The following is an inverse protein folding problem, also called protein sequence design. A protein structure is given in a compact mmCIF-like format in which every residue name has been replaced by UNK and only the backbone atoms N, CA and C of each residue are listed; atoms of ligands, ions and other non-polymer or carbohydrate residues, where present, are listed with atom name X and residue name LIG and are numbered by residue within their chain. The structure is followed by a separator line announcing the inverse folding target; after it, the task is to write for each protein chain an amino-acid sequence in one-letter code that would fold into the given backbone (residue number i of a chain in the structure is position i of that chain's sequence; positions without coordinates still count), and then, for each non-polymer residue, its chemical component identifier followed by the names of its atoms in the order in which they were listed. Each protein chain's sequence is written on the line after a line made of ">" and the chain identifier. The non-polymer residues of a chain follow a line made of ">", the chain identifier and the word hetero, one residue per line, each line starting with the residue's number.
data_IF_273501456055
#
_entry.id   IF_273501456055
#
_cell.length_a   1.000
_cell.length_b   1.000
_cell.length_c   1.000
_cell.angle_alpha   90.00
_cell.angle_beta   90.00
_cell.angle_gamma   90.00
#
_symmetry.space_group_name_H-M   'P 1'
#
loop_
_entity.id
_entity.type
_entity.pdbx_description
1 polymer ?
#
# COMPACT_ATOMS: atom_id res chain seq x y z
N UNK A 1 46.40 9.29 -77.42
CA UNK A 1 45.46 8.38 -76.82
C UNK A 1 46.12 7.16 -76.09
N UNK A 2 45.84 7.05 -74.73
CA UNK A 2 46.46 5.87 -73.93
C UNK A 2 45.58 4.98 -74.33
N UNK A 3 45.55 3.69 -74.28
CA UNK A 3 44.93 2.43 -74.42
C UNK A 3 44.26 2.10 -72.99
N UNK A 4 43.55 1.68 -72.34
CA UNK A 4 42.55 1.43 -71.19
C UNK A 4 42.94 -0.23 -71.48
N UNK A 5 43.86 -0.36 -70.50
CA UNK A 5 44.41 -2.50 -70.42
C UNK A 5 42.55 -2.85 -69.86
N UNK A 6 41.98 -3.53 -70.38
CA UNK A 6 40.76 -4.17 -69.46
C UNK A 6 41.36 -4.84 -68.05
N UNK A 7 40.59 -4.69 -67.04
CA UNK A 7 41.08 -5.04 -65.90
C UNK A 7 40.17 -7.08 -66.03
N UNK A 8 41.19 -7.74 -66.05
CA UNK A 8 40.41 -8.95 -66.12
C UNK A 8 39.97 -9.33 -64.80
N UNK A 9 38.76 -9.55 -64.86
CA UNK A 9 37.59 -10.16 -63.68
C UNK A 9 38.35 -11.30 -63.17
N UNK A 10 38.23 -11.23 -61.34
CA UNK A 10 39.01 -12.76 -60.74
C UNK A 10 37.97 -13.52 -61.32
N UNK A 11 38.95 -14.77 -61.86
CA UNK A 11 38.32 -16.29 -62.08
C UNK A 11 37.92 -16.59 -60.57
N UNK A 12 36.84 -16.91 -59.85
CA UNK A 12 36.45 -17.31 -59.02
C UNK A 12 36.54 -19.18 -59.40
N UNK A 13 37.66 -19.69 -58.38
CA UNK A 13 37.81 -21.11 -58.54
C UNK A 13 36.79 -21.67 -57.99
N UNK A 14 35.73 -22.67 -58.38
CA UNK A 14 34.86 -23.62 -57.76
C UNK A 14 35.96 -24.34 -56.72
N UNK A 15 34.96 -23.99 -55.44
CA UNK A 15 35.96 -24.84 -54.12
C UNK A 15 35.90 -25.96 -54.47
N UNK A 16 36.91 -26.82 -54.22
CA UNK A 16 36.53 -28.39 -54.34
C UNK A 16 35.77 -29.12 -53.62
N UNK A 17 34.75 -30.44 -54.03
CA UNK A 17 34.42 -30.90 -53.24
C UNK A 17 34.46 -31.57 -52.00
N UNK A 18 35.75 -31.84 -51.50
CA UNK A 18 36.32 -31.88 -50.30
C UNK A 18 36.33 -30.77 -49.14
N UNK A 19 36.98 -29.88 -50.27
CA UNK A 19 36.72 -28.11 -49.08
C UNK A 19 34.96 -28.00 -48.87
N UNK A 20 34.19 -28.69 -49.89
CA UNK A 20 32.67 -27.91 -49.24
C UNK A 20 32.16 -28.66 -47.91
N UNK A 21 32.61 -30.21 -48.46
CA UNK A 21 32.30 -31.01 -47.44
C UNK A 21 33.24 -31.00 -45.94
N UNK A 22 34.56 -30.24 -45.77
CA UNK A 22 34.85 -29.73 -44.54
C UNK A 22 34.16 -28.73 -44.05
N UNK A 23 33.85 -27.62 -44.92
CA UNK A 23 33.20 -26.33 -44.72
C UNK A 23 31.92 -26.89 -43.94
N UNK A 24 31.23 -27.80 -44.77
CA UNK A 24 29.55 -28.73 -43.95
C UNK A 24 30.00 -29.15 -42.77
N UNK A 25 30.92 -29.80 -42.35
CA UNK A 25 31.37 -30.41 -41.13
C UNK A 25 32.08 -29.50 -39.97
N UNK A 26 32.42 -28.74 -40.54
CA UNK A 26 32.68 -27.56 -39.20
C UNK A 26 31.55 -26.76 -39.04
N UNK A 27 30.50 -26.59 -40.08
CA UNK A 27 29.51 -25.60 -39.51
C UNK A 27 28.48 -26.64 -38.47
N UNK A 28 28.37 -27.58 -38.97
CA UNK A 28 27.83 -28.61 -38.11
C UNK A 28 28.15 -28.90 -37.18
N UNK A 29 29.05 -29.22 -36.22
CA UNK A 29 30.24 -29.59 -35.17
C UNK A 29 29.55 -27.84 -34.51
N UNK A 30 29.88 -26.43 -35.50
CA UNK A 30 29.88 -25.56 -34.95
C UNK A 30 28.16 -25.33 -34.01
N UNK A 31 27.55 -25.57 -35.05
CA UNK A 31 26.29 -25.41 -34.99
C UNK A 31 25.63 -26.96 -33.23
N UNK A 32 26.40 -27.97 -33.18
CA UNK A 32 26.44 -28.90 -32.10
C UNK A 32 26.94 -28.07 -30.83
N UNK A 33 27.38 -26.77 -30.77
CA UNK A 33 28.34 -27.16 -30.15
C UNK A 33 27.24 -25.38 -29.30
N UNK A 34 26.97 -24.71 -30.48
CA UNK A 34 26.60 -23.38 -30.15
C UNK A 34 24.77 -23.58 -29.62
N UNK A 35 24.30 -24.86 -29.72
CA UNK A 35 23.16 -24.75 -29.37
C UNK A 35 22.65 -25.44 -28.10
N UNK A 36 23.33 -25.88 -27.22
CA UNK A 36 23.29 -26.53 -26.01
C UNK A 36 24.15 -24.81 -25.26
N UNK A 37 24.81 -24.11 -25.74
CA UNK A 37 25.40 -23.28 -25.51
C UNK A 37 24.03 -22.00 -24.79
N UNK A 38 23.47 -21.66 -26.32
CA UNK A 38 22.57 -21.01 -26.12
C UNK A 38 21.04 -21.58 -25.52
N UNK A 39 20.70 -22.58 -24.99
CA UNK A 39 20.12 -23.31 -24.25
C UNK A 39 20.15 -23.49 -23.37
N UNK A 40 21.62 -23.43 -22.75
CA UNK A 40 22.00 -23.29 -21.65
C UNK A 40 21.99 -21.91 -21.03
N UNK A 41 22.32 -20.89 -21.86
CA UNK A 41 22.14 -19.46 -21.31
C UNK A 41 20.62 -18.45 -21.15
N UNK A 42 19.65 -19.23 -22.21
CA UNK A 42 18.37 -18.96 -22.09
C UNK A 42 17.76 -19.56 -20.97
N UNK A 43 18.03 -20.89 -20.57
CA UNK A 43 17.45 -21.58 -19.52
C UNK A 43 17.82 -21.12 -17.88
N UNK A 44 19.24 -20.27 -18.06
CA UNK A 44 19.49 -19.70 -17.01
C UNK A 44 18.79 -18.60 -16.86
N UNK A 45 18.75 -17.57 -18.13
CA UNK A 45 18.10 -15.76 -17.92
C UNK A 45 16.49 -16.10 -17.08
N UNK A 46 15.73 -17.21 -18.03
CA UNK A 46 14.17 -17.80 -17.30
C UNK A 46 14.62 -18.13 -16.04
N UNK A 47 15.51 -18.81 -15.32
CA UNK A 47 15.49 -19.33 -14.01
C UNK A 47 15.76 -18.20 -13.17
N UNK A 48 17.00 -16.77 -13.60
CA UNK A 48 16.99 -15.74 -13.06
C UNK A 48 15.71 -15.19 -12.90
N UNK A 49 15.14 -14.45 -14.46
CA UNK A 49 13.64 -13.66 -13.91
C UNK A 49 12.95 -14.15 -13.29
N UNK A 50 12.49 -16.02 -13.10
CA UNK A 50 11.32 -16.42 -11.94
C UNK A 50 12.11 -16.10 -10.77
N UNK A 51 13.18 -16.39 -10.33
CA UNK A 51 13.56 -16.39 -9.17
C UNK A 51 13.62 -14.64 -8.77
N UNK A 52 13.72 -13.75 -9.33
CA UNK A 52 13.39 -12.39 -9.11
C UNK A 52 12.48 -11.73 -9.13
N UNK A 53 11.49 -12.69 -9.85
CA UNK A 53 9.68 -12.27 -9.57
C UNK A 53 9.38 -12.72 -8.02
N UNK A 54 9.73 -14.01 -7.72
CA UNK A 54 9.43 -14.39 -6.46
C UNK A 54 10.27 -13.60 -5.43
N UNK A 55 11.58 -13.75 -5.11
CA UNK A 55 12.09 -12.30 -3.95
C UNK A 55 11.57 -11.25 -4.07
N UNK A 56 11.23 -10.85 -4.95
CA UNK A 56 10.54 -9.17 -4.85
C UNK A 56 9.24 -9.43 -4.19
N UNK A 57 8.31 -10.29 -4.55
CA UNK A 57 6.89 -10.42 -3.91
C UNK A 57 7.02 -10.49 -2.95
N UNK A 58 7.93 -11.87 -2.26
CA UNK A 58 8.03 -12.13 -0.61
C UNK A 58 8.48 -10.69 -0.46
N UNK A 59 9.47 -9.81 -0.53
CA UNK A 59 10.10 -8.60 -0.17
C UNK A 59 8.83 -7.62 -0.07
N UNK A 60 8.24 -7.21 -0.95
CA UNK A 60 6.95 -6.62 -0.69
C UNK A 60 5.98 -7.13 -0.28
N UNK A 61 5.44 -8.17 0.14
CA UNK A 61 4.79 -8.54 1.35
C UNK A 61 5.14 -8.76 2.56
N UNK A 62 6.73 -8.44 2.85
CA UNK A 62 7.46 -8.46 4.58
C UNK A 62 7.17 -7.01 4.16
N UNK A 63 7.03 -6.25 3.31
CA UNK A 63 7.13 -4.60 3.62
C UNK A 63 5.75 -4.23 3.55
N UNK A 64 4.99 -4.59 2.98
CA UNK A 64 3.41 -4.35 3.53
C UNK A 64 2.79 -4.76 4.69
N UNK A 65 3.49 -5.74 5.44
CA UNK A 65 3.17 -6.34 6.59
C UNK A 65 4.02 -5.39 7.84
N UNK A 66 5.23 -4.74 7.47
CA UNK A 66 5.80 -4.18 7.91
C UNK A 66 5.06 -2.30 8.08
N UNK A 67 4.74 -2.37 7.30
CA UNK A 67 3.39 -0.64 6.77
C UNK A 67 1.99 -1.15 7.82
N UNK A 68 1.45 -2.31 7.91
CA UNK A 68 0.33 -2.81 8.19
C UNK A 68 0.70 -2.41 9.92
N UNK A 69 1.67 -2.82 10.25
CA UNK A 69 2.04 -2.70 11.60
C UNK A 69 2.41 -1.91 12.28
N UNK A 70 2.83 -1.01 11.41
CA UNK A 70 3.77 0.87 11.81
C UNK A 70 1.89 1.56 11.87
N UNK A 71 1.04 0.87 11.08
CA UNK A 71 -0.36 2.08 10.70
C UNK A 71 -0.62 1.41 11.99
N UNK A 72 -0.63 0.28 12.12
CA UNK A 72 -1.78 -0.25 13.31
C UNK A 72 -1.15 0.18 14.90
N UNK A 73 -0.01 0.22 15.15
CA UNK A 73 0.82 0.72 16.34
C UNK A 73 0.53 2.55 16.18
N UNK A 74 0.62 3.40 15.26
CA UNK A 74 0.38 4.51 15.37
C UNK A 74 -1.18 4.67 15.99
N UNK A 75 -2.01 4.05 15.36
CA UNK A 75 -3.01 3.88 15.47
C UNK A 75 -3.56 3.68 16.50
N UNK A 76 -3.01 2.93 17.11
CA UNK A 76 -3.13 2.13 18.51
C UNK A 76 -3.14 3.35 19.54
N UNK A 77 -1.56 3.95 19.60
CA UNK A 77 -1.17 5.01 20.01
C UNK A 77 -2.08 6.05 20.59
N UNK A 78 -2.49 6.20 19.25
CA UNK A 78 -3.50 7.48 18.99
C UNK A 78 -4.81 7.40 20.27
N UNK A 79 -5.22 6.35 19.38
CA UNK A 79 -6.73 5.91 20.71
C UNK A 79 -6.50 5.92 22.34
N UNK A 80 -4.72 5.22 22.38
CA UNK A 80 -4.83 5.23 23.74
C UNK A 80 -4.43 6.61 24.72
N UNK A 81 -3.88 7.50 23.62
CA UNK A 81 -3.79 8.81 24.25
C UNK A 81 -5.28 9.63 24.14
N UNK A 82 -6.35 9.53 23.58
CA UNK A 82 -7.46 10.03 23.51
C UNK A 82 -8.26 8.93 25.21
N UNK A 83 -8.23 8.05 25.23
CA UNK A 83 -8.43 7.51 25.96
C UNK A 83 -8.00 7.76 27.29
N UNK A 84 -6.49 7.79 27.52
CA UNK A 84 -6.30 8.42 29.26
C UNK A 84 -6.77 10.20 29.14
N UNK A 85 -6.90 10.54 28.17
CA UNK A 85 -7.60 11.88 28.33
C UNK A 85 -8.84 12.15 28.88
N UNK A 86 -9.90 11.26 28.11
CA UNK A 86 -11.35 11.08 28.75
C UNK A 86 -11.39 10.41 30.43
N UNK A 87 -10.22 9.73 31.03
CA UNK A 87 -10.06 8.77 31.87
C UNK A 87 -9.26 10.25 33.16
N UNK A 88 -8.41 11.19 32.51
CA UNK A 88 -8.10 11.96 33.18
C UNK A 88 -9.29 13.07 33.36
N UNK A 89 -9.77 13.53 32.50
CA UNK A 89 -10.88 14.29 32.37
C UNK A 89 -12.07 14.17 33.64
N UNK A 90 -12.26 12.68 33.44
CA UNK A 90 -13.76 11.73 34.09
C UNK A 90 -13.25 11.71 35.70
N UNK A 91 -11.59 11.25 36.02
CA UNK A 91 -11.54 10.98 36.79
C UNK A 91 -10.81 12.11 38.21
N UNK A 92 -10.72 13.39 37.22
CA UNK A 92 -10.92 14.55 37.93
C UNK A 92 -11.90 14.92 39.19
N UNK A 93 -11.11 14.82 40.36
CA UNK A 93 -12.70 15.37 41.52
C UNK A 93 -12.48 16.88 41.32
N UNK A 94 -13.88 17.96 40.87
CA UNK A 94 -13.99 18.95 40.91
C UNK A 94 -14.60 19.07 42.28
N UNK A 95 -13.77 20.19 42.98
CA UNK A 95 -14.21 20.50 44.19
C UNK A 95 -15.39 21.31 43.89
N UNK A 96 -15.84 21.76 43.05
CA UNK A 96 -17.18 22.57 42.58
C UNK A 96 -18.48 21.65 42.38
N UNK A 97 -19.45 21.39 42.32
CA UNK A 97 -20.42 20.82 42.18
C UNK A 97 -20.65 21.05 40.63
N UNK A 98 -21.07 19.94 39.47
CA UNK A 98 -21.10 20.29 38.28
C UNK A 98 -20.19 20.85 37.05
N UNK A 99 -18.93 20.79 37.84
CA UNK A 99 -17.43 21.05 36.77
C UNK A 99 -17.55 21.16 35.52
N UNK A 100 -17.78 19.87 35.41
CA UNK A 100 -17.38 18.96 33.82
C UNK A 100 -18.85 19.94 33.19
N UNK A 101 -19.81 20.66 33.36
CA UNK A 101 -20.72 21.32 32.29
C UNK A 101 -20.11 22.96 32.38
N UNK A 102 -19.18 23.13 32.99
CA UNK A 102 -18.50 24.49 32.45
C UNK A 102 -17.96 24.30 31.32
N UNK A 103 -18.54 24.78 30.28
CA UNK A 103 -18.11 24.83 28.81
C UNK A 103 -16.22 25.55 28.63
N UNK A 104 -16.10 26.80 29.35
CA UNK A 104 -14.81 26.86 29.72
C UNK A 104 -13.81 26.14 30.36
N UNK A 105 -14.18 25.29 30.81
CA UNK A 105 -13.14 24.21 31.94
C UNK A 105 -12.92 23.18 30.61
N UNK A 106 -13.59 22.96 29.61
CA UNK A 106 -13.96 21.79 29.03
C UNK A 106 -12.84 22.76 27.33
N UNK A 107 -13.38 23.58 27.32
CA UNK A 107 -12.51 24.65 26.03
C UNK A 107 -11.28 24.49 26.65
N UNK A 108 -10.56 24.83 28.01
CA UNK A 108 -9.46 25.36 28.58
C UNK A 108 -9.03 23.35 28.30
N UNK A 109 -9.08 22.38 29.04
CA UNK A 109 -9.10 21.23 28.98
C UNK A 109 -8.87 20.98 27.52
N UNK A 110 -9.59 21.31 26.60
CA UNK A 110 -9.28 20.28 25.58
C UNK A 110 -8.15 21.00 25.18
N UNK A 111 -7.64 22.45 25.44
CA UNK A 111 -7.02 23.23 24.78
C UNK A 111 -5.72 22.84 24.74
N UNK A 112 -5.69 22.32 26.49
CA UNK A 112 -3.95 22.08 27.16
C UNK A 112 -4.10 20.77 26.35
N UNK A 113 -5.12 19.49 26.42
CA UNK A 113 -4.69 18.15 26.09
C UNK A 113 -4.32 18.04 24.44
N UNK A 114 -4.83 19.53 23.66
CA UNK A 114 -4.65 19.05 21.98
C UNK A 114 -6.15 18.33 21.55
N UNK A 115 -7.29 18.16 22.51
CA UNK A 115 -8.30 17.94 21.87
C UNK A 115 -9.34 19.04 20.90
N UNK A 116 -9.74 17.84 19.45
CA UNK A 116 -10.84 18.94 18.97
C UNK A 116 -11.95 19.12 19.64
N UNK A 117 -12.37 18.40 20.54
CA UNK A 117 -13.19 18.64 21.20
C UNK A 117 -14.01 17.54 22.48
N UNK A 118 -14.78 18.16 23.23
CA UNK A 118 -15.57 17.32 24.43
C UNK A 118 -16.91 17.26 24.33
N UNK A 119 -17.42 16.31 24.74
CA UNK A 119 -19.04 16.32 24.81
C UNK A 119 -19.26 15.79 26.20
N UNK A 120 -19.98 15.92 27.19
CA UNK A 120 -20.83 15.63 28.30
C UNK A 120 -22.03 15.84 28.21
N UNK A 121 -22.62 14.29 28.56
CA UNK A 121 -23.84 13.80 28.22
C UNK A 121 -24.11 12.79 29.41
N UNK A 122 -25.85 13.39 29.21
CA UNK A 122 -26.69 12.12 30.46
C UNK A 122 -27.08 11.13 30.60
N UNK A 123 -27.53 10.41 30.77
CA UNK A 123 -28.01 9.05 30.73
C UNK A 123 -28.56 8.56 29.78
N UNK A 124 -29.28 9.72 29.33
CA UNK A 124 -30.25 9.67 27.85
C UNK A 124 -29.37 10.24 26.51
N UNK A 125 -28.06 10.06 26.96
CA UNK A 125 -27.61 10.94 25.39
C UNK A 125 -27.85 12.55 25.17
N UNK A 126 -28.71 12.80 26.06
CA UNK A 126 -28.56 14.47 25.74
C UNK A 126 -27.66 15.22 26.17
N UNK A 127 -26.69 15.78 25.30
CA UNK A 127 -25.95 16.88 25.85
C UNK A 127 -26.12 17.87 27.08
N UNK A 128 -25.53 17.98 27.65
CA UNK A 128 -25.37 18.58 28.85
C UNK A 128 -24.37 19.74 28.60
N UNK A 129 -23.00 19.72 28.49
CA UNK A 129 -22.47 20.53 28.52
C UNK A 129 -21.26 20.14 26.89
N UNK A 130 -20.89 21.03 26.23
CA UNK A 130 -19.68 20.37 24.88
C UNK A 130 -18.97 21.84 24.63
N UNK A 131 -17.81 20.93 23.98
CA UNK A 131 -16.49 21.97 23.72
C UNK A 131 -16.34 21.65 22.05
N UNK A 132 -16.36 22.31 20.91
CA UNK A 132 -15.72 22.01 19.38
C UNK A 132 -15.01 22.98 19.06
N UNK A 133 -13.74 22.99 18.58
CA UNK A 133 -12.71 23.65 18.39
C UNK A 133 -13.73 23.86 16.58
N UNK A 134 -14.33 23.23 15.96
CA UNK A 134 -14.27 23.20 14.21
C UNK A 134 -15.76 22.98 14.12
N UNK A 135 -16.53 22.91 14.82
CA UNK A 135 -17.55 22.88 14.47
C UNK A 135 -18.21 22.33 12.90
N UNK A 136 -17.56 21.27 12.54
CA UNK A 136 -18.17 20.02 11.85
C UNK A 136 -18.46 19.34 12.07
N UNK A 137 -19.49 18.45 11.34
CA UNK A 137 -19.48 17.22 11.67
C UNK A 137 -19.96 16.87 12.95
N UNK A 138 -20.05 17.33 14.06
CA UNK A 138 -20.57 17.75 15.49
C UNK A 138 -21.59 16.88 15.56
N UNK A 139 -22.63 17.12 14.79
CA UNK A 139 -23.95 16.36 15.05
C UNK A 139 -24.08 14.93 14.18
N UNK A 140 -22.86 14.69 13.41
CA UNK A 140 -22.85 13.32 12.66
C UNK A 140 -22.18 12.42 13.48
N UNK A 141 -21.20 13.37 14.21
CA UNK A 141 -20.00 12.27 15.18
C UNK A 141 -21.13 11.94 16.09
N UNK A 142 -21.58 12.70 16.74
CA UNK A 142 -22.33 12.50 18.06
C UNK A 142 -23.34 10.97 18.34
N UNK A 143 -24.11 11.46 17.04
CA UNK A 143 -24.88 10.72 16.56
C UNK A 143 -24.48 8.99 16.46
N UNK A 144 -23.41 9.07 15.20
CA UNK A 144 -23.07 7.65 15.41
C UNK A 144 -22.04 7.22 16.78
N UNK A 145 -21.46 7.89 17.40
CA UNK A 145 -20.54 7.55 18.53
C UNK A 145 -21.94 7.00 19.81
N UNK A 146 -23.14 7.63 19.80
CA UNK A 146 -24.06 7.33 20.61
C UNK A 146 -24.84 6.14 20.38
N UNK A 147 -25.25 6.18 18.70
CA UNK A 147 -25.85 5.27 18.11
C UNK A 147 -25.02 3.99 18.36
N UNK A 148 -23.53 3.87 18.84
CA UNK A 148 -22.85 2.37 19.08
C UNK A 148 -23.48 1.78 20.41
N UNK A 149 -23.41 0.61 19.92
CA UNK A 149 -23.76 -0.22 21.96
C UNK A 149 -22.88 -0.17 22.47
N UNK A 150 -21.37 0.23 22.27
CA UNK A 150 -20.39 0.54 23.30
C UNK A 150 -20.98 1.41 24.04
N UNK A 151 -21.38 2.75 24.03
CA UNK A 151 -21.62 3.86 24.84
C UNK A 151 -23.25 3.81 25.67
N UNK A 152 -24.03 2.57 24.84
CA UNK A 152 -24.89 2.03 26.14
C UNK A 152 -24.13 1.29 27.30
N UNK A 153 -23.30 0.24 26.77
CA UNK A 153 -22.88 -0.57 27.27
C UNK A 153 -21.91 -0.08 29.00
N UNK A 154 -21.27 1.11 28.21
CA UNK A 154 -20.36 2.16 29.14
C UNK A 154 -21.75 2.77 30.26
N UNK A 155 -22.60 3.14 29.56
CA UNK A 155 -23.69 3.49 31.08
C UNK A 155 -24.31 2.37 32.17
N UNK A 156 -24.13 0.62 31.44
CA UNK A 156 -24.50 -0.01 32.43
C UNK A 156 -23.59 -0.74 33.09
N UNK A 157 -21.76 -0.16 32.75
CA UNK A 157 -20.80 -0.52 33.15
C UNK A 157 -20.05 0.35 33.39
N UNK A 158 -19.75 1.66 34.12
CA UNK A 158 -19.08 2.37 34.49
C UNK A 158 -17.53 2.26 34.41
N UNK A 159 -17.47 1.19 34.70
CA UNK A 159 -15.93 0.75 35.17
C UNK A 159 -15.41 0.70 33.99
N UNK A 160 -16.21 0.39 32.38
CA UNK A 160 -15.25 0.34 31.03
C UNK A 160 -15.12 1.11 30.46
N UNK A 161 -14.22 1.17 29.51
CA UNK A 161 -14.01 2.98 28.91
C UNK A 161 -13.92 2.16 27.24
N UNK A 162 -13.94 3.38 26.07
CA UNK A 162 -14.49 2.32 24.77
C UNK A 162 -13.53 3.70 24.03
N UNK A 163 -12.36 3.48 23.06
CA UNK A 163 -11.93 3.97 22.09
C UNK A 163 -11.92 3.53 20.86
N UNK A 164 -12.59 4.54 19.71
CA UNK A 164 -11.92 3.71 18.42
C UNK A 164 -12.15 5.27 17.31
N UNK A 165 -11.30 5.02 16.27
CA UNK A 165 -11.84 5.67 15.11
C UNK A 165 -13.05 5.13 14.02
N UNK A 166 -12.90 6.86 13.70
CA UNK A 166 -14.51 7.05 12.59
C UNK A 166 -14.26 8.29 11.62
N UNK A 167 -14.96 7.68 10.89
CA UNK A 167 -14.30 8.29 9.01
C UNK A 167 -16.09 9.10 9.10
N UNK A 168 -16.21 10.32 8.64
CA UNK A 168 -17.01 11.58 8.74
C UNK A 168 -16.95 12.29 7.86
N UNK A 169 -17.43 12.10 6.03
CA UNK A 169 -17.52 13.28 5.36
C UNK A 169 -15.78 13.66 4.75
N UNK A 170 -15.04 12.08 4.62
CA UNK A 170 -13.29 12.04 4.57
C UNK A 170 -12.48 12.83 5.85
N UNK A 171 -13.50 13.43 6.75
CA UNK A 171 -12.55 13.37 8.13
C UNK A 171 -12.54 12.49 8.99
N UNK A 172 -11.38 11.76 9.58
CA UNK A 172 -11.27 11.05 10.30
C UNK A 172 -10.79 11.45 11.86
N UNK A 173 -11.86 10.66 12.23
CA UNK A 173 -11.54 11.20 14.04
C UNK A 173 -11.42 9.79 14.82
N UNK A 174 -10.28 10.55 16.12
CA UNK A 174 -10.27 8.99 16.86
C UNK A 174 -10.84 10.04 18.13
N UNK A 175 -11.64 8.76 19.11
CA UNK A 175 -12.61 9.10 20.23
C UNK A 175 -12.70 8.22 21.11
N UNK A 176 -12.80 8.39 22.23
CA UNK A 176 -12.48 7.89 23.56
C UNK A 176 -13.76 8.10 24.46
N UNK A 177 -14.57 7.37 25.20
CA UNK A 177 -15.90 7.62 25.85
C UNK A 177 -15.79 6.87 27.06
N UNK A 178 -15.49 7.39 28.30
CA UNK A 178 -15.80 6.95 29.56
C UNK A 178 -16.87 7.30 30.57
N UNK A 179 -17.84 6.69 31.54
CA UNK A 179 -18.86 7.48 32.16
C UNK A 179 -17.79 8.69 33.00
N UNK A 180 -19.23 8.91 33.42
CA UNK A 180 -19.15 10.35 33.97
C UNK A 180 -18.88 9.55 36.09
N UNK A 181 -17.98 10.10 36.73
CA UNK A 181 -17.94 9.95 38.33
C UNK A 181 -18.53 10.28 39.02
N UNK A 182 -18.98 11.66 38.99
CA UNK A 182 -20.27 12.64 39.40
C UNK A 182 -21.52 11.85 38.84
N UNK A 183 -22.18 11.77 38.20
CA UNK A 183 -23.67 11.23 37.87
C UNK A 183 -23.65 10.53 36.75
N UNK A 184 -24.93 9.92 36.87
CA UNK A 184 -25.36 9.24 35.69
C UNK A 184 -24.74 9.50 34.23
N UNK A 185 -24.00 9.24 32.88
CA UNK A 185 -23.84 9.76 32.58
C UNK A 185 -22.42 9.51 31.61
N UNK A 186 -22.06 10.36 30.21
CA UNK A 186 -20.84 9.80 29.59
C UNK A 186 -20.30 11.60 29.44
N UNK A 187 -18.77 10.79 29.16
CA UNK A 187 -17.85 11.83 28.86
C UNK A 187 -17.25 11.43 27.65
N UNK A 188 -17.23 12.30 26.21
CA UNK A 188 -16.34 11.89 24.98
C UNK A 188 -15.67 12.62 24.75
N UNK A 189 -14.25 12.37 24.78
CA UNK A 189 -13.44 12.98 23.93
C UNK A 189 -12.74 12.76 22.61
N UNK A 190 -12.44 13.69 21.37
CA UNK A 190 -12.42 12.94 20.20
C UNK A 190 -10.87 14.06 19.83
N UNK A 191 -10.23 14.07 18.78
CA UNK A 191 -9.04 14.24 17.99
C UNK A 191 -9.46 14.41 16.81
N UNK A 192 -9.59 15.00 16.12
CA UNK A 192 -9.59 15.23 14.18
C UNK A 192 -8.22 14.53 13.81
N UNK A 193 -7.95 13.83 13.60
CA UNK A 193 -6.61 13.41 12.91
C UNK A 193 -6.36 13.00 11.38
N UNK A 194 -7.41 13.76 10.84
CA UNK A 194 -7.70 13.60 9.05
C UNK A 194 -6.07 14.38 8.71
N UNK A 195 -5.85 15.19 8.92
CA UNK A 195 -4.61 16.08 8.57
C UNK A 195 -3.14 15.02 8.64
N UNK A 196 -2.94 14.18 9.58
CA UNK A 196 -2.01 13.30 10.18
C UNK A 196 -1.81 12.62 9.03
N UNK A 197 -3.36 12.05 8.36
CA UNK A 197 -3.36 10.51 7.56
C UNK A 197 -3.36 11.50 6.03
N UNK A 198 -3.10 12.79 5.91
CA UNK A 198 -3.00 12.96 4.70
C UNK A 198 -1.29 14.01 4.61
N UNK A 199 -0.78 13.66 5.79
CA UNK A 199 0.50 14.53 5.92
C UNK A 199 1.91 13.61 4.81
N UNK A 200 2.14 13.53 4.02
CA UNK A 200 3.55 12.99 3.12
C UNK A 200 4.18 12.95 3.73
N UNK A 201 4.50 13.25 4.90
CA UNK A 201 5.70 12.60 5.95
C UNK A 201 5.58 11.48 6.71
N UNK A 202 3.97 10.96 6.87
CA UNK A 202 4.02 9.41 7.11
C UNK A 202 4.36 8.56 6.26
N UNK A 203 5.26 7.55 6.42
CA UNK A 203 5.56 6.21 5.90
C UNK A 203 4.46 5.89 5.35
N UNK A 204 4.71 6.37 3.93
CA UNK A 204 3.84 5.82 3.23
C UNK A 204 3.89 4.24 2.39
N UNK A 205 3.09 3.55 1.92
CA UNK A 205 3.37 2.32 1.25
C UNK A 205 4.52 2.43 0.20
N UNK A 206 3.84 3.66 -0.88
CA UNK A 206 5.15 4.16 -1.61
C UNK A 206 6.61 4.91 -1.28
N UNK A 207 7.01 5.24 -0.13
CA UNK A 207 8.03 5.72 0.57
C UNK A 207 8.51 4.29 1.07
N UNK A 208 8.29 3.03 1.42
CA UNK A 208 8.76 1.97 1.71
C UNK A 208 9.17 0.75 0.78
N UNK A 209 8.46 1.29 -0.22
CA UNK A 209 9.20 0.79 -1.72
C UNK A 209 9.78 1.27 -2.54
N UNK A 210 9.68 2.32 -2.41
CA UNK A 210 11.06 3.70 -3.16
C UNK A 210 12.14 3.24 -2.69
N UNK A 211 12.61 2.45 -1.00
CA UNK A 211 14.02 2.51 -0.66
C UNK A 211 14.78 1.50 -1.61
N UNK A 212 15.83 1.87 -2.51
CA UNK A 212 16.78 1.31 -3.22
C UNK A 212 16.75 -0.42 -3.32
N UNK A 213 15.55 -0.93 -3.28
CA UNK A 213 15.85 -2.22 -3.08
C UNK A 213 15.10 -2.89 -4.25
N UNK A 214 14.68 -2.63 -5.29
CA UNK A 214 14.11 -3.12 -6.74
C UNK A 214 15.48 -3.05 -7.42
N UNK A 215 15.52 -4.07 -7.59
CA UNK A 215 16.48 -5.00 -8.89
C UNK A 215 15.83 -4.13 -10.44
N UNK A 216 16.21 -2.75 -10.86
CA UNK A 216 15.96 -2.22 -11.87
C UNK A 216 15.38 -3.39 -13.21
N UNK A 217 15.28 -4.83 -13.10
CA UNK A 217 15.01 -5.05 -13.92
C UNK A 217 13.64 -6.10 -13.57
N UNK A 218 13.32 -5.56 -12.62
CA UNK A 218 11.56 -6.05 -12.25
C UNK A 218 10.81 -5.43 -11.99
N UNK A 219 9.67 -5.15 -12.65
CA UNK A 219 8.53 -4.13 -12.81
C UNK A 219 7.85 -4.07 -11.50
N UNK A 220 7.71 -3.40 -10.33
CA UNK A 220 6.70 -3.78 -9.45
C UNK A 220 5.59 -3.04 -8.97
N UNK A 221 4.61 -3.42 -9.27
CA UNK A 221 2.91 -2.47 -9.23
C UNK A 221 2.23 -3.00 -7.67
N UNK A 222 1.92 -1.92 -6.95
CA UNK A 222 1.08 -2.57 -5.83
C UNK A 222 -0.44 -1.73 -6.21
N UNK A 223 -1.55 -2.66 -6.10
CA UNK A 223 -2.96 -1.58 -6.07
C UNK A 223 -3.91 -2.21 -5.67
N UNK A 224 -5.00 -1.48 -5.32
CA UNK A 224 -6.18 -1.85 -4.40
C UNK A 224 -7.05 -2.23 -4.82
N UNK A 225 -6.87 -2.85 -6.36
CA UNK A 225 -7.88 -3.84 -7.06
C UNK A 225 -8.45 -2.42 -8.53
N UNK A 226 -8.33 -1.16 -8.30
CA UNK A 226 -8.77 -0.31 -9.10
C UNK A 226 -8.03 0.96 -9.83
N UNK A 227 -6.83 1.40 -8.17
CA UNK A 227 -5.66 2.26 -9.03
C UNK A 227 -4.38 1.73 -8.29
N UNK A 228 -3.22 2.22 -8.89
CA UNK A 228 -1.90 1.93 -8.56
C UNK A 228 -1.62 2.89 -7.14
N UNK A 229 -1.18 2.28 -6.37
CA UNK A 229 -0.68 2.82 -5.21
C UNK A 229 0.44 3.10 -5.09
N UNK A 230 1.32 2.73 -5.39
CA UNK A 230 2.72 2.19 -5.63
C UNK A 230 3.16 1.68 -6.71
N UNK A 231 4.49 1.62 -7.35
CA UNK A 231 4.97 0.86 -8.67
C UNK A 231 6.66 1.77 -8.58
N UNK A 232 7.61 1.17 -8.87
CA UNK A 232 8.19 1.77 -9.92
C UNK A 232 8.46 2.06 -10.99
N UNK A 233 7.76 2.10 -11.51
CA UNK A 233 7.66 2.58 -12.94
C UNK A 233 6.86 3.74 -12.86
N UNK A 234 7.61 5.15 -13.40
CA UNK A 234 6.94 6.47 -12.96
C UNK A 234 5.63 6.63 -13.76
N UNK A 235 5.79 6.02 -15.20
CA UNK A 235 4.42 6.05 -16.28
C UNK A 235 3.42 5.39 -15.55
N UNK A 236 3.65 4.51 -14.57
CA UNK A 236 2.43 4.09 -13.97
C UNK A 236 1.79 4.46 -12.89
N UNK A 237 2.26 5.37 -12.60
CA UNK A 237 1.87 6.09 -10.53
C UNK A 237 0.93 6.77 -10.99
N UNK A 238 -0.19 6.30 -10.50
CA UNK A 238 -1.73 7.21 -10.25
C UNK A 238 -2.63 6.44 -11.33
N UNK A 239 -2.01 5.97 -11.86
CA UNK A 239 -3.55 5.33 -13.15
C UNK A 239 -3.93 4.45 -13.17
N UNK A 240 -5.38 4.42 -13.65
CA UNK A 240 -5.88 2.89 -13.07
C UNK A 240 -5.80 1.69 -13.81
N UNK A 241 -5.57 0.49 -13.19
CA UNK A 241 -5.07 -0.83 -13.56
C UNK A 241 -5.78 -1.03 -14.73
N UNK A 242 -6.68 -0.33 -15.21
CA UNK A 242 -7.48 -0.96 -16.66
C UNK A 242 -6.61 -0.42 -17.98
N UNK A 243 -5.51 0.62 -17.46
CA UNK A 243 -4.61 1.35 -17.98
C UNK A 243 -3.56 0.71 -18.82
N UNK A 244 -3.05 -0.37 -17.54
CA UNK A 244 -1.85 -1.15 -17.85
C UNK A 244 -1.79 -1.36 -19.15
N UNK A 245 -0.39 -1.72 -19.46
CA UNK A 245 0.45 -2.82 -20.35
C UNK A 245 -0.03 -3.73 -20.04
N UNK A 246 0.30 -4.36 -18.68
CA UNK A 246 -0.26 -5.55 -17.82
C UNK A 246 -1.74 -5.58 -17.91
N UNK A 247 -2.68 -4.78 -18.38
CA UNK A 247 -4.37 -4.87 -18.95
C UNK A 247 -4.24 -6.30 -19.89
N UNK A 248 -3.32 -5.46 -20.89
CA UNK A 248 -3.21 -6.19 -22.27
C UNK A 248 -2.90 -7.57 -22.14
N UNK A 249 -1.74 -7.78 -21.31
CA UNK A 249 -1.11 -8.98 -21.02
C UNK A 249 -2.37 -9.89 -19.96
N UNK A 250 -3.20 -9.27 -18.75
CA UNK A 250 -4.09 -9.70 -18.56
C UNK A 250 -5.86 -9.83 -19.49
N UNK A 251 -6.01 -9.09 -20.48
CA UNK A 251 -6.24 -8.75 -21.32
C UNK A 251 -6.79 -10.16 -22.15
N UNK A 252 -5.27 -11.01 -22.46
CA UNK A 252 -5.23 -12.10 -23.58
C UNK A 252 -5.87 -13.50 -22.89
N UNK A 253 -6.46 -13.42 -22.27
CA UNK A 253 -7.79 -14.58 -22.03
C UNK A 253 -7.27 -14.91 -21.00
N UNK A 254 -5.96 -15.16 -20.64
CA UNK A 254 -4.83 -15.91 -19.43
C UNK A 254 -5.46 -15.56 -17.92
N UNK A 255 -6.76 -15.22 -17.44
CA UNK A 255 -6.88 -15.20 -15.51
C UNK A 255 -5.25 -15.38 -14.84
N UNK A 256 -4.72 -14.21 -14.94
CA UNK A 256 -3.50 -14.36 -13.57
C UNK A 256 -3.74 -15.57 -12.43
N UNK A 257 -3.64 -16.51 -11.71
CA UNK A 257 -4.14 -17.27 -10.16
C UNK A 257 -3.05 -16.21 -9.31
N UNK A 258 -3.47 -15.86 -8.22
CA UNK A 258 -2.41 -15.57 -7.10
C UNK A 258 -1.70 -17.10 -7.13
N UNK A 259 -0.05 -15.98 -6.77
CA UNK A 259 0.86 -17.03 -6.62
C UNK A 259 1.45 -18.62 -7.61
N UNK A 260 1.03 -18.10 -8.69
CA UNK A 260 1.36 -18.93 -9.91
C UNK A 260 2.15 -18.08 -10.38
N UNK A 261 3.62 -18.14 -11.11
CA UNK A 261 3.81 -17.92 -11.92
C UNK A 261 3.52 -18.14 -13.56
N UNK A 262 3.82 -16.92 -14.30
CA UNK A 262 3.14 -17.15 -15.75
C UNK A 262 4.73 -16.11 -17.15
N UNK A 263 4.46 -16.71 -17.82
CA UNK A 263 5.13 -16.67 -19.01
C UNK A 263 4.62 -15.47 -19.92
N UNK A 264 4.51 -14.59 -19.49
CA UNK A 264 4.05 -13.47 -20.75
C UNK A 264 4.81 -13.29 -22.05
N UNK A 265 4.45 -13.41 -23.48
CA UNK A 265 5.37 -13.23 -24.91
C UNK A 265 4.48 -11.93 -25.11
N UNK A 266 5.24 -10.99 -25.34
CA UNK A 266 4.75 -10.13 -26.38
C UNK A 266 5.72 -8.92 -27.20
N UNK A 267 5.14 -9.26 -28.31
CA UNK A 267 6.09 -9.44 -29.56
C UNK A 267 7.81 -9.89 -29.37
N UNK A 268 8.07 -9.47 -29.43
CA UNK A 268 9.28 -9.82 -29.06
C UNK A 268 10.17 -10.23 -27.97
N UNK A 269 9.51 -9.90 -26.87
CA UNK A 269 10.12 -9.81 -25.54
C UNK A 269 9.36 -10.61 -24.69
N UNK A 270 9.84 -11.60 -23.82
CA UNK A 270 9.14 -12.98 -23.14
C UNK A 270 9.64 -12.07 -21.55
N UNK A 271 8.03 -12.02 -20.69
CA UNK A 271 8.14 -11.78 -19.34
C UNK A 271 7.77 -12.79 -18.45
N UNK A 272 8.15 -12.78 -17.19
CA UNK A 272 7.67 -13.99 -16.36
C UNK A 272 6.59 -12.64 -15.36
N UNK A 273 5.88 -12.83 -14.71
CA UNK A 273 5.08 -12.27 -13.92
C UNK A 273 4.10 -13.33 -13.11
N UNK A 274 4.11 -12.22 -12.16
CA UNK A 274 3.48 -13.16 -10.70
C UNK A 274 2.43 -11.90 -9.98
N UNK A 275 1.33 -12.69 -9.45
CA UNK A 275 0.75 -11.83 -8.11
C UNK A 275 0.57 -12.15 -7.37
N UNK A 276 0.28 -11.56 -6.03
CA UNK A 276 -0.33 -12.23 -4.53
C UNK A 276 -1.16 -10.90 -4.34
N UNK A 277 -2.25 -11.81 -3.10
CA UNK A 277 -2.95 -10.52 -2.64
C UNK A 277 -2.34 -10.80 -0.91
N UNK A 278 -2.66 -9.55 -0.83
CA UNK A 278 -2.05 -9.13 0.97
C UNK A 278 -3.08 -8.19 0.90
N UNK A 279 -4.28 -8.86 2.27
CA UNK A 279 -5.17 -7.96 2.75
C UNK A 279 -5.70 -7.45 1.44
N UNK A 280 -6.17 -5.72 1.55
CA UNK A 280 -6.93 -5.16 0.40
C UNK A 280 -5.88 -4.57 -0.77
N UNK A 281 -4.94 -5.21 -1.01
CA UNK A 281 -3.70 -5.07 -1.80
C UNK A 281 -3.22 -6.04 -2.90
N UNK A 282 -2.89 -5.69 -4.00
CA UNK A 282 -2.91 -6.54 -4.75
C UNK A 282 -1.36 -6.53 -5.28
N UNK A 283 -0.14 -7.05 -5.42
CA UNK A 283 1.43 -6.85 -5.54
C UNK A 283 1.41 -7.18 -6.43
N UNK A 284 2.05 -7.20 -7.76
CA UNK A 284 2.55 -7.52 -8.97
C UNK A 284 3.98 -7.32 -9.22
N UNK A 285 4.60 -7.98 -9.65
CA UNK A 285 5.87 -8.30 -9.94
C UNK A 285 6.44 -9.27 -11.33
N UNK A 286 6.73 -8.26 -12.05
CA UNK A 286 7.08 -8.46 -13.30
C UNK A 286 8.76 -8.62 -13.86
N UNK A 287 9.33 -9.30 -14.64
CA UNK A 287 11.08 -9.93 -14.49
C UNK A 287 10.55 -9.94 -16.27
N UNK A 288 11.75 -9.10 -17.28
CA UNK A 288 11.87 -8.93 -18.97
C UNK A 288 13.25 -10.18 -18.69
N UNK A 289 13.00 -11.42 -19.60
CA UNK A 289 14.03 -12.53 -20.28
C UNK A 289 14.91 -11.84 -20.74
N UNK A 290 15.97 -11.66 -20.92
CA UNK A 290 17.02 -10.39 -21.48
C UNK A 290 17.52 -10.87 -22.71
#
# INVERSE_FOLDING_TARGET
>A
MPKFKGKTKPKLHKPSMETVMQWMVTLLLGFVVLLPVFAGVTQYEQNKAKADVEDVLAFMQTNCRKYDNYRLANTTEALQDVLTKVKTLTAYRYEEEDALLNENRLQHYAKFQYLTGIFVLDENFSVLAHYDKAGKDESLLLSQITGDKNAADILNYPQKTYADQICINDNTYNYAISARQDKPGLVICYTDVTRFQNDKNELSLSTMLDAEMFRQDVTVVITDGMRVISTNCEQLENTLVQYYPIADVLVGGEQLTPDTLLQLKNDSDTWYGMFTQYRDYYLYAFSRVA
#
